data_IF_272138053145
#
_entry.id   IF_272138053145
#
_cell.length_a   1.000
_cell.length_b   1.000
_cell.length_c   1.000
_cell.angle_alpha   90.00
_cell.angle_beta   90.00
_cell.angle_gamma   90.00
#
_symmetry.space_group_name_H-M   'P 1'
#
loop_
_entity.id
_entity.type
_entity.pdbx_description
1 polymer ?
#
# COMPACT_ATOMS: atom_id res chain seq x y z
N UNK A 1 13.61 6.68 -2.67
CA UNK A 1 14.38 5.53 -1.31
C UNK A 1 14.37 4.24 -2.55
N UNK A 2 15.43 3.67 -2.32
CA UNK A 2 16.05 2.67 -3.08
C UNK A 2 15.66 1.20 -2.31
N UNK A 3 15.00 0.37 -2.86
CA UNK A 3 13.80 -0.56 -2.15
C UNK A 3 15.25 -1.44 -2.60
N UNK A 4 15.63 -2.74 -1.70
CA UNK A 4 16.96 -3.27 -1.85
C UNK A 4 16.26 -4.96 -1.42
N UNK A 5 16.48 -5.96 -2.08
CA UNK A 5 16.40 -7.81 -2.65
C UNK A 5 17.29 -8.11 -2.09
N UNK A 6 18.26 -8.87 -1.03
CA UNK A 6 18.61 -9.45 -0.70
C UNK A 6 18.08 -10.61 -0.27
N UNK A 7 18.25 -11.93 -1.46
CA UNK A 7 18.33 -13.73 -1.63
C UNK A 7 18.72 -14.16 -2.56
N UNK A 8 19.10 -15.78 -2.67
CA UNK A 8 19.78 -16.72 -2.64
C UNK A 8 19.26 -16.87 -4.41
N UNK A 9 19.37 -15.54 -5.28
CA UNK A 9 18.61 -16.13 -6.60
C UNK A 9 20.51 -16.33 -7.48
N UNK A 10 19.40 -17.23 -8.56
CA UNK A 10 20.42 -18.04 -9.73
C UNK A 10 20.29 -16.46 -10.53
N UNK A 11 21.99 -16.48 -10.84
CA UNK A 11 22.14 -15.22 -11.28
C UNK A 11 23.25 -16.30 -12.87
N UNK A 12 22.53 -15.26 -14.03
CA UNK A 12 23.30 -15.77 -15.39
C UNK A 12 24.65 -15.41 -14.67
N UNK A 13 25.40 -15.91 -16.16
CA UNK A 13 26.94 -16.36 -16.24
C UNK A 13 27.61 -14.81 -15.89
N UNK A 14 27.36 -13.66 -16.54
CA UNK A 14 27.83 -12.12 -16.34
C UNK A 14 27.23 -11.77 -14.75
N UNK A 15 26.69 -12.34 -14.09
CA UNK A 15 26.13 -11.75 -12.71
C UNK A 15 24.99 -10.69 -12.77
N UNK A 16 24.89 -10.15 -14.08
CA UNK A 16 23.99 -8.61 -13.95
C UNK A 16 22.35 -8.99 -14.17
N UNK A 17 22.19 -10.23 -14.68
CA UNK A 17 20.64 -10.99 -14.67
C UNK A 17 20.48 -11.90 -14.04
N UNK A 18 18.98 -11.64 -13.65
CA UNK A 18 18.31 -12.95 -12.65
C UNK A 18 17.93 -13.23 -13.76
N UNK A 19 18.16 -14.69 -14.26
CA UNK A 19 17.39 -14.93 -15.33
C UNK A 19 15.73 -15.72 -14.88
N UNK A 20 15.00 -15.86 -15.60
CA UNK A 20 13.87 -16.15 -14.89
C UNK A 20 13.48 -17.96 -14.90
N UNK A 21 13.79 -18.74 -13.64
CA UNK A 21 13.79 -19.94 -13.54
C UNK A 21 12.49 -20.09 -12.38
N UNK A 22 12.22 -21.48 -12.38
CA UNK A 22 10.98 -21.85 -11.05
C UNK A 22 11.61 -21.63 -9.83
N UNK A 23 12.76 -21.40 -9.20
CA UNK A 23 13.55 -20.87 -8.36
C UNK A 23 13.62 -19.58 -7.83
N UNK A 24 14.13 -18.49 -8.81
CA UNK A 24 14.19 -17.55 -8.66
C UNK A 24 12.34 -16.39 -8.75
N UNK A 25 11.44 -17.55 -10.07
CA UNK A 25 9.63 -17.06 -9.46
C UNK A 25 9.20 -17.33 -8.16
N UNK A 26 9.90 -18.59 -7.33
CA UNK A 26 9.82 -19.05 -5.97
C UNK A 26 10.32 -17.40 -4.77
N UNK A 27 11.44 -17.43 -5.49
CA UNK A 27 11.60 -16.41 -4.31
C UNK A 27 11.23 -14.89 -4.78
N UNK A 28 10.75 -14.71 -5.35
CA UNK A 28 10.22 -13.49 -6.09
C UNK A 28 8.51 -13.35 -5.51
N UNK A 29 8.13 -14.60 -5.14
CA UNK A 29 6.71 -14.77 -4.97
C UNK A 29 7.03 -14.29 -3.36
N UNK A 30 7.87 -15.45 -2.92
CA UNK A 30 8.30 -15.36 -1.49
C UNK A 30 8.71 -13.87 -0.84
N UNK A 31 9.39 -12.79 -1.68
CA UNK A 31 9.35 -11.73 -1.60
C UNK A 31 8.03 -10.92 -1.22
N UNK A 32 7.39 -10.60 -2.62
CA UNK A 32 5.53 -10.17 -2.71
C UNK A 32 4.86 -10.92 -0.85
N UNK A 33 5.00 -12.04 -0.71
CA UNK A 33 4.63 -12.27 0.46
C UNK A 33 5.00 -11.92 1.97
N UNK A 34 6.61 -11.94 1.77
CA UNK A 34 6.98 -11.76 2.62
C UNK A 34 6.62 -9.95 3.19
N UNK A 35 6.85 -9.10 1.93
CA UNK A 35 6.44 -7.75 1.87
C UNK A 35 5.01 -7.62 2.82
N UNK A 36 3.79 -8.44 2.07
CA UNK A 36 2.62 -8.14 2.58
C UNK A 36 2.11 -8.92 3.91
N UNK A 37 3.07 -9.66 4.12
CA UNK A 37 3.26 -9.78 5.62
C UNK A 37 3.84 -8.92 6.83
N UNK A 38 4.81 -8.52 6.42
CA UNK A 38 5.44 -7.13 7.04
C UNK A 38 4.46 -6.17 6.90
N UNK A 39 3.95 -5.74 6.12
CA UNK A 39 2.81 -4.32 5.80
C UNK A 39 1.45 -4.78 7.27
N UNK A 40 1.22 -5.66 7.48
CA UNK A 40 0.17 -6.50 8.11
C UNK A 40 0.53 -6.36 9.71
N UNK A 41 2.06 -6.03 10.13
CA UNK A 41 2.95 -6.35 10.91
C UNK A 41 2.81 -4.94 11.18
N UNK A 42 3.02 -3.74 10.49
CA UNK A 42 3.49 -2.23 10.47
C UNK A 42 1.65 -1.65 10.84
N UNK A 43 1.16 -2.14 10.15
CA UNK A 43 -0.35 -1.19 10.62
C UNK A 43 -0.96 -2.03 12.10
N UNK A 44 -0.31 -2.49 12.81
CA UNK A 44 -0.87 -2.61 13.89
C UNK A 44 -0.64 -0.96 15.06
N UNK A 45 -1.08 -0.84 15.63
CA UNK A 45 -1.30 0.31 16.42
C UNK A 45 0.40 0.66 17.20
N UNK A 46 0.76 1.71 16.96
CA UNK A 46 1.67 2.38 17.59
C UNK A 46 3.26 2.06 16.99
N UNK A 47 2.79 1.22 16.07
CA UNK A 47 3.98 1.19 14.93
C UNK A 47 4.60 2.64 14.49
N UNK A 48 5.56 3.01 14.45
CA UNK A 48 6.33 4.26 13.43
C UNK A 48 5.84 4.25 12.04
N UNK A 49 5.38 3.20 11.47
CA UNK A 49 5.33 3.54 9.62
C UNK A 49 3.92 2.74 9.53
N UNK A 50 2.92 2.47 10.85
CA UNK A 50 1.37 2.64 10.02
C UNK A 50 1.22 3.32 9.28
N UNK A 51 1.48 4.52 9.25
CA UNK A 51 0.93 5.64 8.03
C UNK A 51 2.14 5.74 7.32
N UNK A 52 3.10 4.66 6.86
CA UNK A 52 4.09 5.39 6.22
C UNK A 52 4.77 4.24 5.44
N UNK A 53 3.87 2.63 5.62
CA UNK A 53 4.63 1.91 4.73
C UNK A 53 4.12 1.87 3.34
N UNK A 54 3.38 2.59 2.74
CA UNK A 54 3.35 2.90 1.22
C UNK A 54 4.53 3.24 0.60
N UNK A 55 5.04 4.08 1.46
CA UNK A 55 7.04 4.58 0.88
C UNK A 55 7.09 3.37 0.28
N UNK A 56 7.73 2.31 0.96
CA UNK A 56 8.69 1.00 0.70
C UNK A 56 8.12 0.09 -0.01
N UNK A 57 7.15 0.35 -1.09
CA UNK A 57 6.63 -0.27 -1.68
C UNK A 57 7.90 -0.37 -3.10
N UNK A 58 7.65 -1.91 -3.90
CA UNK A 58 8.65 -1.95 -5.15
C UNK A 58 8.68 -0.31 -6.35
N UNK A 59 9.36 -0.25 -6.76
CA UNK A 59 9.58 0.49 -7.75
C UNK A 59 8.68 0.13 -9.00
N UNK A 60 7.61 1.06 -9.55
CA UNK A 60 6.92 0.97 -10.96
C UNK A 60 7.51 0.59 -12.22
N UNK A 61 8.66 0.82 -12.24
CA UNK A 61 9.75 1.12 -13.21
C UNK A 61 10.54 -0.02 -13.30
N UNK A 62 10.47 -1.46 -12.17
CA UNK A 62 11.22 -2.71 -12.24
C UNK A 62 11.34 -2.57 -14.11
N UNK A 63 12.67 -3.46 -14.56
CA UNK A 63 12.30 -4.28 -15.50
C UNK A 63 12.75 -5.14 -15.83
N UNK A 64 12.80 -6.16 -16.64
CA UNK A 64 13.10 -7.45 -16.68
C UNK A 64 12.47 -8.53 -15.43
N UNK A 65 13.66 -9.14 -15.22
CA UNK A 65 13.03 -10.15 -14.01
C UNK A 65 11.71 -9.67 -13.36
N UNK A 66 12.01 -8.22 -12.77
CA UNK A 66 11.81 -7.42 -11.88
C UNK A 66 9.93 -6.75 -11.53
N UNK A 67 9.46 -6.91 -13.17
CA UNK A 67 8.48 -6.38 -13.73
C UNK A 67 7.40 -6.16 -12.99
N UNK A 68 6.76 -7.66 -12.89
CA UNK A 68 5.39 -7.79 -11.97
C UNK A 68 5.17 -7.42 -10.62
N UNK A 69 7.03 -7.74 -9.82
CA UNK A 69 7.25 -7.22 -8.35
C UNK A 69 6.22 -6.27 -7.69
N UNK A 70 5.84 -5.46 -8.29
CA UNK A 70 4.87 -4.16 -8.34
C UNK A 70 3.92 -4.42 -8.43
N UNK A 71 2.96 -5.18 -9.17
CA UNK A 71 1.52 -5.56 -9.44
C UNK A 71 1.65 -6.77 -9.05
N UNK A 72 1.90 -7.72 -8.34
CA UNK A 72 1.79 -8.75 -7.56
C UNK A 72 1.94 -8.04 -6.32
N UNK A 73 2.95 -7.28 -5.13
CA UNK A 73 2.65 -6.97 -4.39
C UNK A 73 1.63 -5.90 -4.04
N UNK A 74 0.51 -5.00 -5.23
CA UNK A 74 -0.12 -4.02 -4.72
C UNK A 74 -1.29 -4.92 -5.03
N UNK A 75 -1.15 -6.10 -5.75
CA UNK A 75 -2.81 -7.43 -6.02
C UNK A 75 -2.93 -7.49 -4.47
N UNK A 76 -1.99 -8.23 -3.92
CA UNK A 76 -1.96 -9.03 -2.48
C UNK A 76 -2.32 -8.08 -1.30
N UNK A 77 -1.49 -6.77 -1.57
CA UNK A 77 -2.66 -5.96 -0.55
C UNK A 77 -3.72 -5.30 -0.85
N UNK A 78 -4.24 -4.86 -1.87
CA UNK A 78 -5.72 -4.57 -2.27
C UNK A 78 -7.17 -5.34 -1.57
N UNK A 79 -6.71 -6.36 -1.18
CA UNK A 79 -7.31 -7.20 -0.33
C UNK A 79 -7.70 -7.69 1.09
N UNK A 80 -6.23 -6.67 1.64
CA UNK A 80 -6.02 -7.05 3.24
C UNK A 80 -6.21 -5.57 3.76
N UNK A 81 -7.04 -5.99 5.34
CA UNK A 81 -7.37 -4.63 5.79
C UNK A 81 -5.86 -3.75 6.36
N UNK A 82 -5.38 -2.89 5.79
CA UNK A 82 -3.90 -2.59 5.66
C UNK A 82 -4.29 -0.61 6.00
N UNK A 83 -5.62 -0.23 5.72
CA UNK A 83 -5.67 1.27 5.86
C UNK A 83 -6.59 1.37 7.23
N UNK A 84 -6.43 2.37 8.12
CA UNK A 84 -6.88 3.26 9.21
C UNK A 84 -7.79 4.15 8.96
N UNK A 85 -9.12 4.10 9.12
CA UNK A 85 -10.16 4.85 9.59
C UNK A 85 -9.77 6.24 10.78
N UNK A 86 -10.66 7.16 10.37
CA UNK A 86 -10.38 8.27 11.74
C UNK A 86 -11.06 7.56 12.79
N UNK A 87 -12.09 6.67 12.83
CA UNK A 87 -12.52 5.63 13.97
C UNK A 87 -11.38 4.54 14.70
N UNK A 88 -10.62 4.55 13.43
CA UNK A 88 -9.13 3.75 14.54
C UNK A 88 -9.47 2.37 13.97
N UNK A 89 -10.23 1.98 13.11
CA UNK A 89 -10.19 0.67 12.54
C UNK A 89 -9.34 0.13 11.67
N UNK A 90 -8.71 -0.77 11.29
CA UNK A 90 -8.24 -1.10 9.76
C UNK A 90 -9.44 -1.71 8.67
N UNK A 91 -8.88 -1.24 7.19
CA UNK A 91 -9.57 -1.55 6.33
C UNK A 91 -9.25 -1.76 4.97
N UNK A 92 -9.57 -2.32 4.11
CA UNK A 92 -9.01 -2.54 2.82
C UNK A 92 -9.33 -1.38 2.07
N UNK A 93 -8.63 -0.92 0.89
CA UNK A 93 -8.20 0.16 -0.68
C UNK A 93 -9.89 0.61 -0.24
N UNK A 94 -10.38 -0.29 -1.30
CA UNK A 94 -11.67 -0.22 -1.82
C UNK A 94 -12.75 0.37 -0.99
N UNK A 95 -12.32 -0.29 0.42
CA UNK A 95 -13.30 0.30 1.18
C UNK A 95 -13.42 1.66 1.75
N UNK A 96 -12.33 2.06 1.85
CA UNK A 96 -11.57 3.68 2.38
C UNK A 96 -11.30 4.94 1.36
N UNK A 97 -12.05 6.20 1.73
CA UNK A 97 -12.24 7.37 1.41
C UNK A 97 -11.21 8.42 1.77
N UNK A 98 -10.80 8.60 0.62
CA UNK A 98 -10.13 10.05 1.03
C UNK A 98 -11.13 11.32 1.58
N UNK A 99 -10.70 11.78 1.99
CA UNK A 99 -11.29 13.54 2.29
C UNK A 99 -10.65 14.69 1.48
N UNK A 100 -11.42 15.30 0.33
CA UNK A 100 -10.58 16.65 -0.39
C UNK A 100 -10.85 17.66 0.71
N UNK A 101 -9.34 18.51 0.41
CA UNK A 101 -9.23 19.51 1.25
C UNK A 101 -11.07 20.54 1.43
N UNK A 102 -11.75 20.39 0.23
CA UNK A 102 -13.05 21.55 0.37
C UNK A 102 -14.46 20.74 1.54
N UNK A 103 -13.59 19.35 1.95
CA UNK A 103 -14.39 18.70 2.87
C UNK A 103 -14.17 18.68 4.24
N UNK A 104 -12.92 19.40 4.34
CA UNK A 104 -12.15 19.58 5.86
C UNK A 104 -12.35 21.07 6.07
N UNK A 105 -12.88 21.44 7.60
CA UNK A 105 -13.55 22.42 8.22
C UNK A 105 -12.11 22.19 9.84
N UNK A 106 -11.37 22.93 9.80
CA UNK A 106 -10.84 23.27 11.39
C UNK A 106 -10.20 21.51 11.53
N UNK A 107 -9.35 20.80 10.74
CA UNK A 107 -9.06 19.63 10.66
C UNK A 107 -10.24 18.37 11.05
N UNK A 108 -11.81 18.43 11.40
CA UNK A 108 -12.63 18.45 10.77
C UNK A 108 -13.56 18.26 9.75
N UNK A 109 -14.06 16.80 9.47
CA UNK A 109 -14.93 16.60 8.31
C UNK A 109 -15.97 17.78 8.30
N UNK A 110 -16.78 18.04 7.46
CA UNK A 110 -17.56 18.79 7.58
C UNK A 110 -19.11 18.25 8.02
N UNK A 111 -18.82 17.07 7.74
CA UNK A 111 -20.24 15.68 7.95
C UNK A 111 -19.49 14.60 9.08
N UNK A 112 -20.40 13.92 9.67
CA UNK A 112 -19.14 12.93 10.22
C UNK A 112 -19.29 11.74 9.69
N UNK A 113 -18.75 10.94 10.10
CA UNK A 113 -18.31 9.66 9.16
C UNK A 113 -19.69 8.73 9.55
N UNK A 114 -19.96 7.52 8.40
CA UNK A 114 -20.49 6.98 8.01
C UNK A 114 -20.72 5.75 9.09
N UNK A 115 -21.63 4.65 9.54
CA UNK A 115 -21.68 3.85 9.88
C UNK A 115 -21.00 3.23 9.76
N UNK A 116 -20.39 2.62 8.26
CA UNK A 116 -19.86 1.99 8.01
C UNK A 116 -18.13 2.46 8.23
N UNK A 117 -17.37 3.60 8.50
CA UNK A 117 -16.53 3.68 8.82
C UNK A 117 -15.98 3.77 7.76
N UNK A 118 -15.67 5.10 6.58
CA UNK A 118 -15.02 5.00 5.09
C UNK A 118 -14.46 6.09 5.33
N UNK A 119 -14.00 6.84 6.40
CA UNK A 119 -13.11 8.05 6.30
C UNK A 119 -11.92 7.84 6.44
N UNK A 120 -10.58 7.50 5.68
CA UNK A 120 -8.88 8.03 6.08
C UNK A 120 -8.88 8.35 7.11
N UNK A 121 -7.71 8.17 8.00
CA UNK A 121 -7.37 8.67 9.10
C UNK A 121 -6.34 10.04 8.45
N UNK A 122 -6.52 11.16 9.10
CA UNK A 122 -6.09 12.52 9.09
C UNK A 122 -4.85 12.07 9.36
N UNK A 123 -3.82 11.20 10.15
CA UNK A 123 -2.90 10.81 10.01
C UNK A 123 -1.43 10.73 9.25
N UNK A 124 -2.36 10.36 7.87
CA UNK A 124 -1.43 10.27 6.50
C UNK A 124 -1.37 11.31 6.02
N UNK A 125 0.12 11.65 5.87
CA UNK A 125 1.08 12.88 5.14
C UNK A 125 -0.39 12.79 4.01
N UNK A 126 0.05 13.89 2.95
CA UNK A 126 -0.21 14.44 1.70
C UNK A 126 0.51 13.65 0.82
N UNK A 127 1.45 12.97 0.86
CA UNK A 127 2.54 12.17 0.21
C UNK A 127 1.84 10.94 -0.06
N UNK A 128 1.70 10.50 0.67
CA UNK A 128 1.34 8.67 1.53
C UNK A 128 -0.43 8.90 1.07
N UNK A 129 -0.86 10.17 0.76
CA UNK A 129 -2.30 9.97 0.33
C UNK A 129 -2.46 10.06 -1.11
N UNK A 130 -0.99 10.44 -1.77
CA UNK A 130 -0.94 10.69 -3.08
C UNK A 130 -0.42 9.28 -3.62
N UNK A 131 0.45 8.09 -2.79
CA UNK A 131 0.89 6.92 -3.14
C UNK A 131 -0.44 6.04 -2.79
N UNK A 132 -1.25 6.04 -1.98
CA UNK A 132 -2.59 5.31 -1.56
C UNK A 132 -3.24 5.80 -2.78
N UNK A 133 -3.71 6.64 -3.57
CA UNK A 133 -4.32 6.83 -4.65
C UNK A 133 -4.11 6.51 -5.98
N UNK A 134 -2.27 6.31 -6.38
CA UNK A 134 -1.83 5.14 -7.28
C UNK A 134 -1.93 4.14 -6.75
N UNK A 135 -2.10 3.40 -6.04
CA UNK A 135 -2.86 2.16 -5.54
C UNK A 135 -4.30 1.61 -5.81
N UNK A 136 -5.19 2.82 -5.57
CA UNK A 136 -6.70 3.09 -6.60
C UNK A 136 -7.15 3.30 -5.14
N UNK A 137 -6.87 4.24 -4.37
CA UNK A 137 -7.21 4.64 -3.16
C UNK A 137 -8.70 5.84 -3.91
N UNK A 138 -9.99 5.70 -3.37
CA UNK A 138 -11.09 6.53 -4.12
C UNK A 138 -11.27 8.12 -3.15
N UNK A 139 -11.78 9.21 -3.93
CA UNK A 139 -12.32 9.89 -3.63
C UNK A 139 -13.24 9.53 -2.48
N UNK A 140 -14.14 10.24 -1.92
CA UNK A 140 -15.52 9.85 -1.38
C UNK A 140 -16.10 10.87 -2.42
N UNK A 141 -17.56 10.17 -2.92
CA UNK A 141 -18.89 10.79 -4.08
C UNK A 141 -19.48 11.36 -3.19
N UNK A 142 -20.19 12.36 -3.90
CA UNK A 142 -21.54 13.04 -3.22
C UNK A 142 -22.67 11.75 -2.65
N UNK A 143 -22.79 10.21 -4.22
CA UNK A 143 -23.39 9.41 -3.46
C UNK A 143 -23.40 8.17 -1.89
N UNK A 144 -22.14 8.91 -1.53
CA UNK A 144 -21.63 8.13 -0.19
C UNK A 144 -21.93 9.41 1.11
N UNK A 145 -22.38 10.19 1.00
CA UNK A 145 -22.51 11.66 1.38
C UNK A 145 -23.95 11.55 2.02
N UNK A 146 -24.94 10.73 0.69
CA UNK A 146 -26.39 11.06 1.18
C UNK A 146 -27.14 9.68 1.53
#
# INVERSE_FOLDING_TARGET
>A
MQFLIHANFVLAANREAVPDTDWNQALREGIVLAFVGLVIELVQPGDPLEFKWMRYLPGKTMEGFWEDLYDDTTYKLLGKAILRSRQGRLHDLNHMKFLPPWFIYELRPLLPDTDDDIYLSDRYEPFDIKVLKELGLKKISSTQIL
#
